data_IF_870914351758
#
_entry.id   IF_870914351758
#
_cell.length_a   1.000
_cell.length_b   1.000
_cell.length_c   1.000
_cell.angle_alpha   90.00
_cell.angle_beta   90.00
_cell.angle_gamma   90.00
#
_symmetry.space_group_name_H-M   'P 1'
#
loop_
_entity.id
_entity.type
_entity.pdbx_description
1 polymer ?
#
# COMPACT_ATOMS: atom_id res chain seq x y z
N UNK A 1 17.53 -7.51 10.76
CA UNK A 1 17.73 -8.56 9.58
C UNK A 1 17.12 -8.60 9.03
N UNK A 2 16.73 -9.20 7.88
CA UNK A 2 15.65 -8.97 6.75
C UNK A 2 15.13 -10.64 6.82
N UNK A 3 14.08 -11.11 6.83
CA UNK A 3 13.44 -12.54 6.94
C UNK A 3 13.75 -12.66 5.63
N UNK A 4 13.99 -14.24 5.50
CA UNK A 4 13.84 -15.12 4.76
C UNK A 4 12.65 -15.80 3.83
N UNK A 5 12.07 -15.96 2.95
CA UNK A 5 10.91 -16.59 2.78
C UNK A 5 10.19 -17.94 3.43
N UNK A 6 11.43 -18.54 4.39
CA UNK A 6 11.58 -19.39 5.40
C UNK A 6 10.74 -18.97 6.47
N UNK A 7 11.19 -17.93 7.21
CA UNK A 7 11.36 -17.11 8.27
C UNK A 7 9.85 -16.65 8.44
N UNK A 8 9.84 -16.15 7.29
CA UNK A 8 8.18 -15.38 7.32
C UNK A 8 7.17 -16.89 6.97
N UNK A 9 7.11 -17.74 6.31
CA UNK A 9 6.48 -18.92 6.42
C UNK A 9 6.27 -19.27 8.09
N UNK A 10 7.14 -19.93 8.67
CA UNK A 10 7.29 -20.03 10.20
C UNK A 10 6.50 -19.00 10.85
N UNK A 11 6.25 -18.00 10.57
CA UNK A 11 6.30 -16.46 11.71
C UNK A 11 4.58 -16.98 11.37
N UNK A 12 4.39 -17.08 10.11
CA UNK A 12 2.87 -17.05 9.43
C UNK A 12 2.01 -18.40 9.76
N UNK A 13 3.06 -19.21 10.34
CA UNK A 13 2.20 -20.42 10.65
C UNK A 13 1.99 -21.05 11.75
N UNK A 14 2.70 -20.00 12.30
CA UNK A 14 2.52 -19.90 14.24
C UNK A 14 1.98 -18.48 14.88
N UNK A 15 1.15 -17.89 13.58
CA UNK A 15 0.25 -17.11 13.71
C UNK A 15 0.74 -15.56 14.28
N UNK A 16 2.06 -15.16 14.44
CA UNK A 16 2.53 -14.02 14.89
C UNK A 16 2.61 -13.27 13.89
N UNK A 17 2.97 -13.29 12.63
CA UNK A 17 2.86 -12.38 11.43
C UNK A 17 0.98 -12.77 10.80
N UNK A 18 0.68 -11.99 10.84
CA UNK A 18 -0.50 -12.41 9.33
C UNK A 18 -0.95 -11.17 8.98
N UNK A 19 -1.26 -12.33 7.06
CA UNK A 19 -1.78 -11.23 5.81
C UNK A 19 -2.90 -12.30 5.60
N UNK A 20 -3.80 -11.18 5.72
CA UNK A 20 -5.39 -11.63 5.18
C UNK A 20 -6.04 -10.59 4.00
N UNK A 21 -5.96 -11.25 3.18
CA UNK A 21 -5.72 -12.84 2.33
C UNK A 21 -4.54 -12.86 1.96
N UNK A 22 -3.97 -13.78 2.47
CA UNK A 22 -2.41 -14.20 2.04
C UNK A 22 -2.48 -14.95 0.50
N UNK A 23 -1.88 -13.91 -0.75
CA UNK A 23 -1.90 -14.39 -2.23
C UNK A 23 -1.34 -16.07 -2.38
N UNK A 24 -2.03 -16.46 -3.50
CA UNK A 24 -1.14 -17.57 -3.59
C UNK A 24 -0.12 -16.75 -4.65
N UNK A 25 0.94 -17.92 -4.18
CA UNK A 25 3.00 -17.26 -4.09
C UNK A 25 3.19 -16.04 -3.88
N UNK A 26 2.61 -15.56 -2.96
CA UNK A 26 2.58 -14.13 -2.29
C UNK A 26 4.38 -13.93 -1.65
N UNK A 27 4.73 -14.84 -0.74
CA UNK A 27 5.83 -14.81 -0.26
C UNK A 27 6.79 -15.28 -1.27
N UNK A 28 8.13 -13.95 -1.35
CA UNK A 28 8.89 -14.04 -2.41
C UNK A 28 10.12 -14.18 -1.14
N UNK A 29 11.49 -14.55 -1.97
CA UNK A 29 12.54 -14.79 -0.95
C UNK A 29 12.92 -14.09 0.04
N UNK A 30 12.15 -12.93 0.22
CA UNK A 30 12.75 -12.45 1.73
C UNK A 30 11.60 -10.65 1.69
N UNK A 31 10.15 -11.26 0.85
CA UNK A 31 9.22 -10.41 0.80
C UNK A 31 8.15 -10.91 0.89
N UNK A 32 7.15 -10.05 1.02
CA UNK A 32 5.53 -10.99 0.76
C UNK A 32 4.64 -9.82 -0.69
N UNK A 33 4.85 -10.31 -1.30
CA UNK A 33 3.56 -9.46 -2.53
C UNK A 33 2.61 -9.24 -2.03
N UNK A 34 1.95 -7.40 -1.80
CA UNK A 34 0.83 -7.05 -2.01
C UNK A 34 -0.29 -6.72 -2.97
N UNK A 35 -1.37 -7.00 -3.12
CA UNK A 35 -1.93 -6.40 -4.01
C UNK A 35 -2.49 -4.85 -3.46
N UNK A 36 -2.96 -4.53 -4.74
CA UNK A 36 -3.89 -2.71 -4.55
C UNK A 36 -5.51 -3.19 -4.29
N UNK A 37 -5.89 -2.66 -3.35
CA UNK A 37 -7.62 -2.58 -3.05
C UNK A 37 -8.19 -1.88 -4.51
N UNK A 38 -9.17 -1.89 -3.83
CA UNK A 38 -10.10 -0.68 -5.09
C UNK A 38 -10.36 0.46 -4.40
N UNK A 39 -10.28 1.14 -3.09
CA UNK A 39 -10.21 2.15 -3.29
C UNK A 39 -9.13 3.28 -2.93
N UNK A 40 -9.31 4.45 -3.30
CA UNK A 40 -8.74 5.45 -3.44
C UNK A 40 -9.16 6.98 -2.49
N UNK A 41 -8.09 7.79 -2.72
CA UNK A 41 -8.32 8.70 -2.36
C UNK A 41 -7.56 10.14 -3.48
N UNK A 42 -8.42 10.63 -3.79
CA UNK A 42 -7.81 11.88 -4.78
C UNK A 42 -7.92 13.25 -4.07
N UNK A 43 -7.17 14.31 -4.22
CA UNK A 43 -7.10 15.68 -3.65
C UNK A 43 -7.75 16.89 -4.37
N UNK A 44 -8.87 17.42 -3.83
CA UNK A 44 -9.31 18.40 -4.06
C UNK A 44 -8.58 19.95 -4.18
N UNK A 45 -7.63 19.62 -5.02
CA UNK A 45 -6.08 20.45 -4.78
C UNK A 45 -6.79 22.13 -5.22
N UNK A 46 -8.03 22.38 -5.50
CA UNK A 46 -8.78 23.96 -5.93
C UNK A 46 -9.28 24.70 -5.06
N UNK A 47 -9.36 23.62 -3.83
CA UNK A 47 -10.34 23.98 -2.53
C UNK A 47 -9.69 25.25 -1.74
N UNK A 48 -8.48 24.79 -1.67
CA UNK A 48 -7.29 25.70 -0.70
C UNK A 48 -6.00 25.97 -1.09
N UNK A 49 -5.48 27.15 -1.15
CA UNK A 49 -4.13 27.44 -1.90
C UNK A 49 -2.99 26.89 -1.32
N UNK A 50 -2.66 26.22 0.05
CA UNK A 50 -1.92 25.30 0.60
C UNK A 50 -2.54 24.70 1.67
N UNK A 51 -1.01 23.25 1.99
CA UNK A 51 -1.67 22.86 3.26
C UNK A 51 -1.21 23.07 4.67
N UNK A 52 -1.90 23.09 5.73
CA UNK A 52 -1.03 23.70 6.93
C UNK A 52 -0.85 22.27 7.58
N UNK A 53 0.03 21.87 7.88
CA UNK A 53 0.24 20.16 8.88
C UNK A 53 -0.87 20.16 10.41
N UNK A 54 -0.98 21.12 10.73
CA UNK A 54 -1.30 21.91 11.98
C UNK A 54 -3.03 21.85 11.94
N UNK A 55 -3.45 21.75 10.75
CA UNK A 55 -5.21 22.22 10.66
C UNK A 55 -5.66 20.70 10.05
N UNK A 56 -7.23 20.78 10.70
CA UNK A 56 -7.47 19.49 9.74
C UNK A 56 -8.20 20.19 8.74
N UNK A 57 -8.24 18.66 7.72
CA UNK A 57 -9.07 19.39 6.14
C UNK A 57 -9.67 17.86 6.08
N UNK A 58 -10.91 17.55 6.65
CA UNK A 58 -11.29 16.93 6.10
C UNK A 58 -12.34 16.32 4.94
N UNK A 59 -12.18 17.47 4.26
CA UNK A 59 -12.77 17.36 2.59
C UNK A 59 -11.18 17.62 1.60
N UNK A 60 -10.62 17.65 2.50
CA UNK A 60 -9.05 17.62 1.33
C UNK A 60 -9.00 16.46 0.26
N UNK A 61 -9.57 15.19 0.58
CA UNK A 61 -9.56 14.59 -0.56
C UNK A 61 -10.72 13.92 -0.45
N UNK A 62 -11.20 13.35 -1.69
CA UNK A 62 -12.70 12.71 -1.92
C UNK A 62 -12.15 10.78 -2.12
N UNK A 63 -13.39 9.99 -1.84
CA UNK A 63 -13.04 8.61 -1.94
C UNK A 63 -13.45 8.40 -3.30
N UNK A 64 -12.86 7.46 -3.56
CA UNK A 64 -13.11 6.78 -4.77
C UNK A 64 -13.00 5.41 -4.86
N UNK A 65 -13.91 4.64 -5.19
CA UNK A 65 -14.51 3.44 -5.18
C UNK A 65 -14.45 3.02 -6.35
N UNK A 66 -13.66 1.96 -6.91
CA UNK A 66 -13.56 1.17 -8.27
C UNK A 66 -14.13 -0.12 -8.02
N UNK A 67 -15.13 -0.56 -8.89
CA UNK A 67 -16.45 -1.17 -9.19
C UNK A 67 -15.94 -2.04 -10.31
N UNK A 68 -16.06 -3.25 -9.91
CA UNK A 68 -15.38 -4.33 -11.10
C UNK A 68 -14.26 -4.31 -11.44
N UNK A 69 -14.23 -4.45 -12.99
CA UNK A 69 -12.79 -4.89 -13.18
C UNK A 69 -12.76 -3.28 -14.34
N UNK A 70 -12.88 -2.41 -13.76
CA UNK A 70 -12.15 -0.94 -14.32
C UNK A 70 -11.30 -0.44 -13.63
N UNK A 71 -10.29 -0.08 -14.31
CA UNK A 71 -8.78 0.73 -14.00
C UNK A 71 -9.12 2.15 -13.21
N UNK A 72 -8.43 1.80 -12.64
CA UNK A 72 -7.75 3.50 -11.84
C UNK A 72 -7.28 4.38 -12.73
N UNK A 73 -7.61 5.34 -13.35
CA UNK A 73 -6.31 5.88 -14.30
C UNK A 73 -5.79 7.01 -13.29
N UNK A 74 -4.75 6.74 -13.40
CA UNK A 74 -3.75 7.82 -12.29
C UNK A 74 -2.96 8.55 -13.26
N UNK A 75 -3.01 9.86 -13.69
CA UNK A 75 -2.18 10.64 -15.15
C UNK A 75 -1.01 10.96 -14.37
N UNK A 76 -0.28 11.09 -15.56
CA UNK A 76 1.28 11.95 -15.01
C UNK A 76 1.36 13.13 -14.20
N UNK A 77 2.26 13.10 -13.01
CA UNK A 77 2.24 14.18 -11.94
C UNK A 77 1.04 14.19 -11.01
N UNK A 78 0.04 13.49 -10.93
CA UNK A 78 -0.87 12.93 -10.33
C UNK A 78 -0.61 12.45 -8.73
N UNK A 79 -1.14 12.43 -7.74
CA UNK A 79 -1.23 11.79 -6.53
C UNK A 79 -2.27 11.71 -6.00
N UNK A 80 -2.54 9.87 -5.76
CA UNK A 80 -3.22 9.50 -5.15
C UNK A 80 -2.94 8.12 -4.44
N UNK A 81 -4.03 8.85 -2.76
CA UNK A 81 -3.46 7.90 -1.62
C UNK A 81 -4.42 6.02 -2.16
N UNK A 82 -3.92 5.60 -2.07
CA UNK A 82 -4.37 3.84 -1.87
C UNK A 82 -4.36 2.88 -0.84
N UNK A 83 -5.20 1.43 -0.90
CA UNK A 83 -5.09 0.78 0.07
C UNK A 83 -4.48 -0.73 -0.46
N UNK A 84 -3.73 -1.01 0.29
CA UNK A 84 -3.65 -2.47 0.71
C UNK A 84 -4.87 -3.24 0.27
N UNK A 85 -4.82 -4.41 -0.62
CA UNK A 85 -6.00 -5.46 -0.53
C UNK A 85 -5.92 -6.28 0.62
N UNK A 86 -4.71 -6.65 1.51
CA UNK A 86 -4.35 -7.55 1.97
C UNK A 86 -4.70 -6.09 3.47
N UNK A 87 -4.85 -7.24 4.87
CA UNK A 87 -4.57 -6.55 6.04
C UNK A 87 -3.10 -6.94 6.62
N UNK A 88 -2.44 -6.52 7.11
CA UNK A 88 -1.38 -6.98 7.36
C UNK A 88 -1.16 -6.64 9.24
N UNK A 89 -0.92 -7.92 9.69
CA UNK A 89 -0.89 -7.39 11.67
C UNK A 89 0.69 -8.33 12.12
N UNK A 90 1.35 -7.35 12.38
CA UNK A 90 2.90 -7.66 12.86
C UNK A 90 3.06 -8.08 14.13
N UNK A 91 3.86 -9.15 14.98
CA UNK A 91 4.18 -8.67 16.27
C UNK A 91 4.69 -7.49 16.67
N UNK A 92 5.36 -7.28 18.06
CA UNK A 92 5.85 -6.42 18.50
C UNK A 92 7.63 -6.37 18.08
N UNK A 93 7.99 -8.13 17.95
CA UNK A 93 9.35 -8.11 17.59
C UNK A 93 9.79 -7.87 16.18
N UNK A 94 9.08 -7.76 15.17
CA UNK A 94 9.04 -7.12 13.84
C UNK A 94 8.72 -5.64 13.38
N UNK A 95 9.02 -5.11 12.22
CA UNK A 95 9.29 -4.29 11.49
C UNK A 95 8.91 -4.32 10.22
N UNK A 96 8.09 -4.25 9.35
CA UNK A 96 7.77 -4.13 8.05
C UNK A 96 7.59 -3.03 7.03
N UNK A 97 8.64 -3.23 5.98
CA UNK A 97 8.85 -1.85 5.13
C UNK A 97 7.88 -2.53 4.07
N UNK A 98 7.30 -1.44 2.92
CA UNK A 98 7.00 -1.38 2.39
C UNK A 98 8.26 -1.40 0.88
N UNK A 99 7.95 -1.50 0.11
CA UNK A 99 8.61 -1.59 -1.40
C UNK A 99 8.09 -1.45 -2.49
N UNK A 100 8.27 -0.51 -3.56
CA UNK A 100 7.59 -0.35 -5.19
C UNK A 100 8.27 -1.75 -5.85
N UNK A 101 7.36 -2.74 -6.78
CA UNK A 101 8.40 -3.87 -7.41
C UNK A 101 9.33 -3.01 -8.38
N UNK A 102 10.28 -3.39 -9.01
CA UNK A 102 10.85 -2.86 -10.02
C UNK A 102 10.51 -2.53 -11.42
N UNK A 103 9.42 -3.65 -11.60
CA UNK A 103 8.81 -3.66 -12.93
C UNK A 103 7.48 -2.50 -13.18
N UNK A 104 7.14 -2.22 -11.67
CA UNK A 104 6.57 -0.88 -11.65
C UNK A 104 6.94 0.42 -11.77
N UNK A 105 8.32 0.27 -10.80
CA UNK A 105 9.07 1.56 -10.94
C UNK A 105 9.97 1.77 -11.89
N UNK A 106 10.02 1.00 -13.10
CA UNK A 106 10.70 1.19 -14.08
C UNK A 106 9.64 1.61 -15.19
N UNK A 107 8.38 2.08 -14.81
CA UNK A 107 7.11 2.94 -15.73
C UNK A 107 6.82 4.19 -15.02
N UNK A 108 7.02 4.65 -14.12
CA UNK A 108 7.33 5.73 -13.67
C UNK A 108 6.07 5.89 -12.35
N UNK A 109 5.85 4.38 -11.87
CA UNK A 109 4.71 4.32 -10.59
C UNK A 109 5.47 4.13 -9.56
N UNK A 110 5.52 5.17 -8.66
CA UNK A 110 5.93 5.10 -7.39
C UNK A 110 5.00 5.09 -5.98
N UNK A 111 5.06 3.54 -5.53
CA UNK A 111 4.06 3.06 -4.82
C UNK A 111 4.12 3.60 -3.36
N UNK A 112 4.70 4.47 -2.98
CA UNK A 112 4.92 4.81 -1.68
C UNK A 112 6.20 6.21 -2.07
N UNK A 113 6.05 7.38 -1.31
CA UNK A 113 7.14 8.29 -1.21
C UNK A 113 7.23 8.87 0.29
N UNK A 114 8.52 8.24 0.88
CA UNK A 114 8.61 8.47 2.60
C UNK A 114 7.88 8.14 3.17
N UNK A 115 8.04 6.79 4.30
CA UNK A 115 7.55 6.40 5.17
C UNK A 115 8.42 5.57 5.84
#
# INVERSE_FOLDING_TARGET
MVLSDRTIRTEIEAGNLAIDPLGPDAVQPASVDLRLGHQFRVFRNSMIPYIDVKQDYPDLTELVEIAGDEPFILHPGEFALAVTYERVRLPDTIVGRLEGKSSLGRLGLLIHSTA
#
